data_IF_691373835994
#
_entry.id   IF_691373835994
#
_cell.length_a   1.000
_cell.length_b   1.000
_cell.length_c   1.000
_cell.angle_alpha   90.00
_cell.angle_beta   90.00
_cell.angle_gamma   90.00
#
_symmetry.space_group_name_H-M   'P 1'
#
loop_
_entity.id
_entity.type
_entity.pdbx_description
1 polymer ?
#
# COMPACT_ATOMS: atom_id res chain seq x y z
N UNK A 1 31.35 20.04 7.97
CA UNK A 1 30.35 20.44 6.91
C UNK A 1 28.95 19.73 7.28
N UNK A 2 27.57 20.97 6.83
CA UNK A 2 26.30 20.48 7.44
C UNK A 2 25.97 19.57 6.88
N UNK A 3 25.19 18.71 7.78
CA UNK A 3 25.14 17.49 7.46
C UNK A 3 23.51 17.10 6.62
N UNK A 4 23.78 17.76 5.31
CA UNK A 4 22.77 17.85 4.68
C UNK A 4 22.62 16.71 4.44
N UNK A 5 21.11 16.02 4.23
CA UNK A 5 20.49 14.94 3.42
C UNK A 5 20.56 14.76 2.16
N UNK A 6 21.50 13.02 2.06
CA UNK A 6 21.17 13.15 0.22
C UNK A 6 19.72 12.55 0.30
N UNK A 7 19.34 13.67 -0.69
CA UNK A 7 17.54 13.75 -1.33
C UNK A 7 17.41 12.58 -2.77
N UNK A 8 16.49 11.57 -2.32
CA UNK A 8 16.07 10.89 -3.16
C UNK A 8 14.47 11.10 -3.40
N UNK A 9 14.63 11.04 -4.97
CA UNK A 9 13.06 10.62 -5.53
C UNK A 9 12.93 9.28 -5.52
N UNK A 10 11.79 8.45 -5.74
CA UNK A 10 11.44 7.60 -6.36
C UNK A 10 9.79 6.97 -6.51
N UNK A 11 9.62 6.45 -7.76
CA UNK A 11 8.25 6.05 -8.18
C UNK A 11 8.33 4.54 -9.53
N UNK A 12 7.02 4.04 -9.15
CA UNK A 12 6.96 2.70 -9.93
C UNK A 12 5.61 2.97 -10.97
N UNK A 13 5.64 2.61 -12.12
CA UNK A 13 4.71 2.61 -12.85
C UNK A 13 4.40 0.79 -13.44
N UNK A 14 3.06 0.96 -13.48
CA UNK A 14 2.42 -0.56 -14.61
C UNK A 14 1.71 -0.45 -15.23
N UNK A 15 1.80 -1.04 -16.50
CA UNK A 15 1.00 -0.38 -17.76
C UNK A 15 0.25 -2.13 -17.78
N UNK A 16 -1.18 -2.51 -17.01
CA UNK A 16 -1.72 -3.46 -16.25
C UNK A 16 -1.06 -3.89 -15.30
N UNK A 17 -1.59 -4.57 -14.51
CA UNK A 17 -1.24 -4.73 -12.70
C UNK A 17 -2.00 -6.54 -12.64
N UNK A 18 -1.02 -7.65 -13.33
CA UNK A 18 0.23 -7.45 -13.92
C UNK A 18 -0.06 -7.22 -14.86
N UNK A 19 1.57 -6.40 -15.29
CA UNK A 19 1.71 -6.07 -16.72
C UNK A 19 3.46 -5.77 -16.93
N UNK A 20 3.69 -4.90 -18.07
CA UNK A 20 4.95 -4.18 -18.27
C UNK A 20 4.86 -3.14 -17.23
N UNK A 21 6.32 -3.04 -16.84
CA UNK A 21 6.65 -2.00 -15.28
C UNK A 21 7.62 -1.37 -15.79
N UNK A 22 7.90 -0.21 -15.14
CA UNK A 22 8.69 0.82 -15.17
C UNK A 22 9.26 1.74 -14.01
N UNK A 23 10.49 1.64 -13.73
CA UNK A 23 10.82 2.74 -12.26
C UNK A 23 11.78 3.78 -12.99
N UNK A 24 11.60 4.87 -11.80
CA UNK A 24 12.53 5.79 -11.75
C UNK A 24 12.90 6.48 -10.76
N UNK A 25 14.56 6.76 -10.50
CA UNK A 25 14.93 7.15 -9.15
C UNK A 25 15.99 8.61 -9.58
N UNK A 26 15.48 9.67 -8.89
CA UNK A 26 16.62 10.58 -8.31
C UNK A 26 16.86 10.57 -7.66
N UNK A 27 18.35 11.16 -7.60
CA UNK A 27 19.33 10.96 -6.19
C UNK A 27 20.10 12.36 -6.59
N UNK A 28 19.76 13.00 -5.70
CA UNK A 28 20.79 14.44 -5.27
C UNK A 28 21.67 14.99 -3.96
N UNK A 29 23.29 14.30 -4.24
CA UNK A 29 24.00 14.56 -2.87
C UNK A 29 23.86 15.59 -2.37
N UNK A 30 24.44 15.83 -1.35
CA UNK A 30 25.18 16.76 -0.58
C UNK A 30 26.19 17.80 -1.52
N UNK A 31 26.90 17.51 -1.84
CA UNK A 31 28.33 18.26 -3.19
C UNK A 31 27.42 18.46 -4.37
N UNK A 32 26.06 18.51 -4.43
CA UNK A 32 25.43 19.04 -5.63
C UNK A 32 25.31 18.20 -6.89
N UNK A 33 25.75 16.11 -6.69
CA UNK A 33 25.56 15.70 -8.09
C UNK A 33 24.11 15.27 -7.98
N UNK A 34 23.51 14.96 -9.12
CA UNK A 34 22.12 14.78 -9.45
C UNK A 34 22.72 12.92 -10.34
N UNK A 35 21.86 12.01 -9.70
CA UNK A 35 21.70 11.00 -10.70
C UNK A 35 20.71 10.62 -10.64
N UNK A 36 20.07 10.11 -11.91
CA UNK A 36 18.84 9.78 -12.26
C UNK A 36 19.25 8.49 -12.76
N UNK A 37 18.10 7.38 -12.29
CA UNK A 37 18.11 6.09 -12.86
C UNK A 37 16.73 5.18 -12.97
N UNK A 38 16.57 4.77 -13.94
CA UNK A 38 15.62 4.10 -14.58
C UNK A 38 15.77 2.66 -15.29
N UNK A 39 14.25 1.91 -15.36
CA UNK A 39 14.54 0.42 -16.11
C UNK A 39 13.45 -0.11 -16.28
N UNK A 40 13.29 -0.96 -16.80
CA UNK A 40 11.54 -1.58 -17.68
C UNK A 40 11.78 -3.18 -16.86
N UNK A 41 10.49 -3.51 -16.25
CA UNK A 41 10.49 -5.10 -16.08
C UNK A 41 9.21 -5.77 -16.68
N UNK A 42 9.24 -6.62 -17.44
CA UNK A 42 8.52 -7.27 -18.96
C UNK A 42 6.91 -7.42 -17.78
N UNK A 43 7.28 -8.09 -17.23
CA UNK A 43 5.52 -8.81 -16.22
C UNK A 43 6.19 -8.66 -14.87
N UNK A 44 5.13 -7.72 -14.13
CA UNK A 44 5.96 -6.97 -12.59
C UNK A 44 4.25 -6.19 -12.29
N UNK A 45 4.31 -5.46 -11.49
CA UNK A 45 3.22 -4.96 -10.84
C UNK A 45 3.62 -3.57 -10.29
N UNK A 46 2.67 -2.90 -9.79
CA UNK A 46 3.08 -1.56 -9.54
C UNK A 46 3.82 -1.31 -7.87
N UNK A 47 2.97 -2.12 -7.35
CA UNK A 47 3.92 -2.20 -6.03
C UNK A 47 5.40 -2.55 -6.18
N UNK A 48 5.66 -4.02 -6.89
CA UNK A 48 7.35 -4.35 -7.54
C UNK A 48 7.98 -3.03 -8.06
N UNK A 49 7.77 -2.35 -9.24
CA UNK A 49 8.05 -1.04 -9.24
C UNK A 49 8.75 -0.08 -8.11
N UNK A 50 8.22 0.29 -7.25
CA UNK A 50 7.81 1.20 -6.64
C UNK A 50 8.87 0.67 -5.62
N UNK A 51 8.93 -0.61 -5.07
CA UNK A 51 9.69 -1.46 -4.35
C UNK A 51 11.44 -1.21 -4.93
N UNK A 52 11.04 -1.47 -6.34
CA UNK A 52 12.39 -1.57 -6.95
C UNK A 52 12.72 0.10 -7.32
N UNK A 53 12.49 1.14 -7.14
CA UNK A 53 12.79 2.58 -7.56
C UNK A 53 13.57 2.71 -6.06
N UNK A 54 12.86 2.47 -4.62
CA UNK A 54 13.58 2.89 -3.50
C UNK A 54 14.71 1.62 -3.65
N UNK A 55 14.46 0.51 -3.97
CA UNK A 55 15.80 -0.93 -3.39
C UNK A 55 16.88 -0.24 -4.59
N UNK A 56 16.75 0.36 -5.63
CA UNK A 56 17.75 0.88 -6.41
C UNK A 56 18.41 2.32 -6.23
N UNK A 57 17.57 3.42 -5.63
CA UNK A 57 18.32 4.33 -4.97
C UNK A 57 19.08 3.70 -3.95
N UNK A 58 18.72 2.80 -2.71
CA UNK A 58 19.66 2.65 -1.61
C UNK A 58 20.62 1.57 -2.22
N UNK A 59 20.71 0.75 -3.33
CA UNK A 59 21.98 0.76 -3.52
C UNK A 59 22.56 1.02 -4.09
N UNK A 60 22.49 2.21 -4.98
CA UNK A 60 23.11 2.87 -5.44
C UNK A 60 23.76 3.65 -4.59
N UNK A 61 23.69 3.97 -2.74
CA UNK A 61 23.89 4.97 -1.62
C UNK A 61 24.56 3.71 -0.67
N UNK A 62 24.95 2.56 -1.19
CA UNK A 62 24.93 1.46 -0.39
C UNK A 62 26.06 2.08 0.23
N UNK A 63 27.28 2.58 -0.06
CA UNK A 63 28.31 3.13 0.52
C UNK A 63 28.52 4.34 0.99
N UNK A 64 27.85 5.23 1.01
CA UNK A 64 27.68 7.01 0.89
C UNK A 64 27.07 7.29 2.18
N UNK A 65 28.13 7.97 3.40
CA UNK A 65 27.62 8.27 4.28
C UNK A 65 26.57 9.40 4.14
N UNK A 66 25.90 9.88 5.50
CA UNK A 66 25.38 10.98 5.72
C UNK A 66 23.82 10.26 6.19
N UNK A 67 22.47 11.05 6.53
CA UNK A 67 21.11 10.78 6.33
C UNK A 67 20.54 11.03 4.86
N UNK A 68 19.43 9.95 4.65
CA UNK A 68 19.14 10.07 3.77
C UNK A 68 17.50 10.44 3.73
N UNK A 69 16.85 11.66 2.72
CA UNK A 69 15.32 12.03 2.98
C UNK A 69 14.54 11.24 1.68
N UNK A 70 14.11 9.97 1.42
CA UNK A 70 13.19 9.22 0.55
C UNK A 70 12.27 9.67 0.29
N UNK A 71 11.80 10.38 -0.92
CA UNK A 71 10.42 11.07 -1.30
C UNK A 71 9.56 10.13 -2.35
N UNK A 72 8.17 9.55 -2.01
CA UNK A 72 7.43 8.54 -2.93
C UNK A 72 6.26 8.83 -2.47
N UNK A 73 5.14 9.18 -3.22
CA UNK A 73 3.83 8.79 -3.42
C UNK A 73 3.04 7.41 -2.96
N UNK A 74 4.18 6.38 -2.75
CA UNK A 74 4.08 4.96 -2.30
C UNK A 74 4.00 4.89 -0.84
N UNK A 75 2.56 4.89 -0.66
CA UNK A 75 2.25 4.61 0.47
C UNK A 75 2.68 3.45 1.59
N UNK A 76 2.10 2.15 -0.02
CA UNK A 76 2.56 1.23 0.28
C UNK A 76 4.25 0.86 0.93
N UNK A 77 5.04 1.17 0.35
CA UNK A 77 6.20 1.89 0.40
C UNK A 77 6.86 1.91 1.94
N UNK A 78 5.96 3.17 2.28
CA UNK A 78 6.48 4.16 3.00
C UNK A 78 5.60 3.17 4.74
N UNK A 79 4.54 2.73 4.33
CA UNK A 79 4.07 1.59 5.31
C UNK A 79 4.63 0.74 5.73
N UNK A 80 5.05 -0.24 4.70
CA UNK A 80 5.35 -1.40 4.86
C UNK A 80 6.83 -1.37 5.27
N UNK A 81 7.82 -0.02 5.20
CA UNK A 81 8.89 -0.40 5.54
C UNK A 81 9.16 0.42 7.38
N UNK A 82 7.88 1.17 7.47
CA UNK A 82 7.95 1.93 8.86
C UNK A 82 7.01 1.46 9.85
N UNK A 83 5.79 0.15 9.22
CA UNK A 83 5.07 -0.49 10.16
C UNK A 83 5.06 -1.97 10.05
N UNK A 84 5.33 -2.60 9.06
CA UNK A 84 4.86 -3.54 8.88
C UNK A 84 6.30 -5.01 8.55
N UNK A 85 7.11 -4.48 8.23
CA UNK A 85 8.42 -5.21 7.72
C UNK A 85 9.01 -5.98 8.93
N UNK A 86 9.05 -5.28 9.76
CA UNK A 86 10.11 -5.52 11.08
C UNK A 86 9.07 -6.52 11.40
N UNK A 87 7.96 -6.56 11.50
CA UNK A 87 6.78 -7.45 12.10
C UNK A 87 6.86 -8.83 11.42
N UNK A 88 6.49 -9.11 9.59
CA UNK A 88 6.97 -10.02 9.13
C UNK A 88 8.34 -10.60 8.96
N UNK A 89 9.57 -9.66 9.22
CA UNK A 89 10.62 -10.65 9.28
C UNK A 89 10.76 -11.21 10.50
N UNK A 90 10.14 -10.57 11.49
CA UNK A 90 10.28 -11.89 13.25
C UNK A 90 9.08 -13.01 13.04
N UNK A 91 7.79 -12.98 12.18
CA UNK A 91 7.17 -13.51 11.80
C UNK A 91 7.70 -15.06 10.66
N UNK A 92 8.88 -14.63 10.45
CA UNK A 92 9.35 -16.12 8.91
C UNK A 92 8.57 -15.20 7.69
N UNK A 93 8.70 -13.82 7.49
CA UNK A 93 7.46 -13.89 6.32
C UNK A 93 6.33 -13.55 6.12
N UNK A 94 5.72 -14.19 7.22
CA UNK A 94 3.89 -14.51 7.02
C UNK A 94 3.48 -13.78 7.88
N UNK A 95 2.00 -13.73 6.85
CA UNK A 95 1.12 -12.85 7.48
C UNK A 95 0.34 -13.12 8.23
N UNK A 96 -0.63 -12.19 9.14
CA UNK A 96 -1.27 -12.84 10.52
C UNK A 96 -2.31 -14.21 10.34
N UNK A 97 -2.43 -14.49 9.23
CA UNK A 97 -3.10 -15.77 8.34
C UNK A 97 -2.14 -16.67 7.80
N UNK A 98 -0.93 -17.02 8.45
CA UNK A 98 0.01 -17.78 8.23
C UNK A 98 0.47 -17.98 6.50
N UNK A 99 0.01 -17.23 5.70
CA UNK A 99 0.55 -17.29 4.04
C UNK A 99 1.73 -16.22 4.14
N UNK A 100 2.35 -16.65 3.27
CA UNK A 100 3.44 -15.56 2.53
C UNK A 100 2.85 -14.39 2.68
N UNK A 101 4.01 -13.23 2.83
CA UNK A 101 3.82 -12.13 2.56
C UNK A 101 3.73 -10.93 0.98
N UNK A 102 3.29 -10.85 0.58
CA UNK A 102 3.62 -10.19 -1.23
C UNK A 102 4.54 -9.42 -0.84
N UNK A 103 5.29 -10.12 -1.93
CA UNK A 103 6.35 -9.61 -2.18
C UNK A 103 7.28 -9.58 -1.55
N UNK A 104 7.88 -11.21 -0.51
CA UNK A 104 9.03 -11.06 -0.12
C UNK A 104 10.43 -10.69 -0.21
N UNK A 105 10.77 -11.00 -1.04
CA UNK A 105 11.77 -10.78 -2.31
C UNK A 105 12.24 -9.57 -1.80
N UNK A 106 11.41 -8.70 -2.24
CA UNK A 106 11.72 -7.13 -2.46
C UNK A 106 11.85 -6.53 -1.46
N UNK A 107 10.83 -6.74 -0.11
CA UNK A 107 11.55 -6.22 1.38
C UNK A 107 12.87 -7.19 1.67
N UNK A 108 12.59 -8.65 1.97
CA UNK A 108 13.87 -8.96 2.54
C UNK A 108 15.34 -8.13 1.62
N UNK A 109 15.28 -7.70 0.37
CA UNK A 109 16.03 -6.59 -0.34
C UNK A 109 16.11 -5.63 0.44
N UNK A 110 15.30 -4.92 0.38
CA UNK A 110 15.00 -3.56 1.08
C UNK A 110 16.24 -3.47 2.39
N UNK A 111 15.43 -4.33 3.16
CA UNK A 111 15.87 -4.70 4.68
C UNK A 111 17.42 -4.97 4.84
N UNK A 112 17.90 -6.12 3.28
CA UNK A 112 19.28 -5.60 3.74
C UNK A 112 20.14 -4.89 3.77
N UNK A 113 19.78 -3.89 3.01
CA UNK A 113 20.10 -2.79 2.21
C UNK A 113 20.61 -1.82 3.70
N UNK A 114 19.25 -1.53 4.14
CA UNK A 114 18.78 -0.41 5.32
C UNK A 114 20.16 -1.08 6.46
N UNK A 115 19.88 -2.67 6.59
CA UNK A 115 20.83 -3.02 7.46
C UNK A 115 22.19 -2.35 7.06
N UNK A 116 22.29 -3.02 6.13
CA UNK A 116 24.36 -2.91 5.51
C UNK A 116 24.32 -1.24 5.48
N UNK A 117 23.48 -0.57 5.26
CA UNK A 117 23.62 1.32 5.27
C UNK A 117 23.84 0.97 6.69
N UNK A 118 23.23 1.02 7.82
CA UNK A 118 23.36 1.28 9.19
C UNK A 118 24.71 0.24 9.98
N UNK A 119 25.17 -0.84 8.90
CA UNK A 119 26.23 -1.50 9.80
C UNK A 119 27.71 -0.32 9.29
N UNK A 120 27.46 -0.03 8.16
CA UNK A 120 28.79 0.91 7.78
C UNK A 120 28.76 2.25 7.97
N UNK A 121 27.71 2.70 8.49
CA UNK A 121 27.71 3.95 8.63
C UNK A 121 26.75 4.45 10.15
N UNK A 122 26.71 3.67 11.12
CA UNK A 122 26.33 4.03 12.23
C UNK A 122 25.44 4.53 13.17
N UNK A 123 26.44 6.18 12.72
CA UNK A 123 25.76 7.16 13.38
C UNK A 123 25.38 8.06 12.40
N UNK A 124 25.11 7.82 11.15
CA UNK A 124 24.91 8.52 10.04
C UNK A 124 24.14 8.13 8.97
N UNK A 125 23.38 6.49 9.32
CA UNK A 125 22.69 5.82 8.07
C UNK A 125 21.24 6.50 8.62
N UNK A 126 20.75 7.55 8.87
CA UNK A 126 19.39 7.34 9.23
C UNK A 126 18.98 8.09 7.77
N UNK A 127 17.38 7.25 8.15
CA UNK A 127 16.43 7.58 6.53
C UNK A 127 15.56 8.24 7.24
N UNK A 128 14.85 9.41 6.88
CA UNK A 128 13.72 9.86 6.36
C UNK A 128 13.16 9.64 5.33
N UNK A 129 11.45 9.08 5.59
CA UNK A 129 10.49 8.69 4.68
C UNK A 129 9.49 9.92 4.65
N UNK A 130 9.31 10.45 3.33
CA UNK A 130 8.86 11.73 3.35
C UNK A 130 7.85 11.13 2.38
N UNK A 131 6.42 11.35 2.61
CA UNK A 131 5.21 11.25 1.78
C UNK A 131 4.49 12.10 0.53
N UNK A 132 5.52 12.34 -0.66
CA UNK A 132 4.71 13.42 -1.75
C UNK A 132 3.05 12.91 -2.39
N UNK A 133 2.66 13.70 -2.52
CA UNK A 133 1.09 13.14 -3.18
C UNK A 133 1.77 13.17 -4.57
N UNK A 134 1.18 11.47 -5.32
CA UNK A 134 1.35 12.07 -6.62
C UNK A 134 0.65 13.03 -7.20
N UNK A 135 0.83 13.18 -8.95
CA UNK A 135 0.58 14.23 -9.62
C UNK A 135 0.09 15.96 -9.17
N UNK A 136 0.77 16.24 -7.90
CA UNK A 136 0.62 17.23 -7.00
C UNK A 136 1.47 18.35 -7.33
N UNK A 137 2.05 18.50 -8.70
CA UNK A 137 3.27 19.27 -8.41
C UNK A 137 4.76 19.62 -8.33
N UNK A 138 4.84 18.37 -7.55
CA UNK A 138 6.06 18.17 -6.79
C UNK A 138 7.16 17.59 -8.00
N UNK A 139 8.41 18.60 -8.40
CA UNK A 139 9.12 18.76 -9.54
C UNK A 139 9.80 17.25 -9.56
N UNK A 140 10.36 16.58 -8.66
CA UNK A 140 11.01 15.64 -8.63
C UNK A 140 10.31 14.23 -8.62
N UNK A 141 8.89 14.29 -8.02
CA UNK A 141 8.33 13.31 -7.78
C UNK A 141 7.14 12.72 -9.37
N UNK A 142 7.03 14.41 -10.16
CA UNK A 142 6.19 14.34 -11.56
C UNK A 142 7.45 13.67 -12.56
N UNK A 143 9.04 14.07 -12.09
CA UNK A 143 10.38 13.50 -13.42
C UNK A 143 10.37 12.13 -12.90
N UNK A 144 10.74 11.10 -11.66
CA UNK A 144 10.53 9.77 -11.33
C UNK A 144 8.94 9.29 -11.82
N UNK A 145 7.85 9.44 -11.82
CA UNK A 145 7.06 9.48 -12.77
C UNK A 145 7.13 9.24 -14.15
N UNK A 146 7.50 10.78 -14.88
CA UNK A 146 7.50 10.51 -15.94
C UNK A 146 8.92 9.66 -16.42
N UNK A 147 9.99 9.34 -16.05
CA UNK A 147 10.71 7.72 -16.29
C UNK A 147 10.02 6.89 -16.05
N UNK A 148 9.40 6.48 -15.10
CA UNK A 148 8.51 5.48 -14.81
C UNK A 148 7.69 4.89 -15.91
N UNK A 149 6.97 5.96 -15.71
CA UNK A 149 6.03 5.49 -17.44
C UNK A 149 6.67 5.36 -18.66
N UNK A 150 7.27 6.05 -19.01
CA UNK A 150 7.67 5.93 -20.12
C UNK A 150 8.60 4.29 -20.42
N UNK A 151 9.57 4.10 -19.30
CA UNK A 151 10.17 2.40 -19.29
C UNK A 151 9.10 1.57 -18.88
N UNK A 152 7.82 1.88 -18.47
CA UNK A 152 6.39 1.29 -18.59
C UNK A 152 6.16 0.33 -19.96
N UNK A 153 5.93 1.51 -20.90
CA UNK A 153 5.37 1.74 -22.22
C UNK A 153 6.76 1.11 -23.09
N UNK A 154 7.41 0.84 -22.90
CA UNK A 154 8.99 0.68 -23.46
C UNK A 154 9.64 1.57 -24.24
N UNK A 155 9.40 2.68 -23.98
CA UNK A 155 10.06 4.20 -24.47
C UNK A 155 11.14 4.49 -24.04
N UNK A 156 12.06 5.04 -24.90
CA UNK A 156 13.48 5.64 -24.28
C UNK A 156 13.06 7.14 -23.36
N UNK A 157 13.79 7.17 -22.35
CA UNK A 157 13.63 8.77 -21.89
C UNK A 157 15.44 8.64 -21.66
N UNK A 158 15.69 10.02 -22.09
CA UNK A 158 17.30 10.56 -21.46
C UNK A 158 17.22 10.75 -19.78
N UNK A 159 18.32 9.79 -19.05
CA UNK A 159 18.42 9.86 -17.96
C UNK A 159 19.43 10.85 -17.45
N UNK A 160 19.83 11.53 -16.54
CA UNK A 160 20.51 13.00 -16.51
C UNK A 160 21.73 12.24 -15.33
N UNK A 161 23.07 12.51 -15.32
CA UNK A 161 23.97 12.18 -14.42
C UNK A 161 25.18 13.54 -14.33
N UNK A 162 25.25 14.29 -13.61
CA UNK A 162 25.86 15.42 -13.76
C UNK A 162 25.52 16.77 -12.60
N UNK A 163 26.15 18.05 -12.15
CA UNK A 163 25.97 18.34 -11.68
C UNK A 163 24.37 19.48 -11.50
N UNK A 164 23.56 20.00 -10.61
CA UNK A 164 22.53 20.12 -10.42
C UNK A 164 22.14 21.74 -10.39
N UNK A 165 23.56 22.31 -10.68
CA UNK A 165 22.99 23.60 -11.68
C UNK A 165 22.31 23.64 -12.94
N UNK A 166 22.83 22.50 -13.66
CA UNK A 166 22.49 22.17 -15.03
C UNK A 166 21.18 21.31 -14.79
N UNK A 167 21.07 20.47 -13.86
CA UNK A 167 19.97 19.44 -14.22
C UNK A 167 18.35 19.81 -14.37
N UNK A 168 17.52 21.02 -14.39
CA UNK A 168 16.47 21.80 -14.83
C UNK A 168 15.44 21.13 -14.27
N UNK A 169 15.51 20.24 -13.11
CA UNK A 169 14.02 20.00 -12.32
C UNK A 169 14.51 20.55 -10.67
N UNK A 170 13.21 21.21 -10.39
CA UNK A 170 13.65 21.85 -8.96
C UNK A 170 13.73 20.85 -8.69
N UNK A 171 14.00 20.10 -7.65
CA UNK A 171 13.93 19.20 -6.42
C UNK A 171 14.22 19.56 -4.77
N UNK A 172 14.14 20.82 -4.98
CA UNK A 172 14.22 21.48 -3.64
C UNK A 172 12.60 22.22 -3.60
N UNK A 173 12.05 22.01 -4.46
CA UNK A 173 10.67 22.35 -4.45
C UNK A 173 9.89 21.71 -3.97
N UNK A 174 9.32 21.14 -2.82
CA UNK A 174 8.96 20.05 -1.82
C UNK A 174 7.09 20.92 -1.04
N UNK A 175 6.55 19.98 -0.90
CA UNK A 175 5.34 20.63 -0.05
C UNK A 175 5.45 20.65 1.27
N UNK A 176 4.94 21.48 1.96
CA UNK A 176 5.06 21.77 3.46
C UNK A 176 4.74 20.64 4.40
N UNK A 177 3.43 19.85 4.05
CA UNK A 177 3.24 18.78 4.72
C UNK A 177 3.40 17.56 3.58
N UNK A 178 4.69 16.92 4.49
CA UNK A 178 4.71 15.58 3.84
C UNK A 178 4.49 14.36 4.79
N UNK A 179 3.71 14.18 5.76
CA UNK A 179 3.00 13.39 6.55
C UNK A 179 1.89 11.93 5.32
N UNK A 180 2.19 11.21 6.02
CA UNK A 180 1.29 10.15 5.43
C UNK A 180 0.22 10.40 5.30
N UNK A 181 -1.02 10.21 4.79
CA UNK A 181 -2.53 10.06 4.93
C UNK A 181 -3.10 9.35 5.66
N UNK A 182 -3.99 10.10 6.67
CA UNK A 182 -4.54 9.08 7.56
C UNK A 182 -5.06 8.24 6.25
N UNK A 183 -4.94 6.41 7.65
CA UNK A 183 -5.36 5.33 7.33
C UNK A 183 -6.75 5.65 6.91
N UNK A 184 -7.47 5.33 5.72
CA UNK A 184 -9.35 5.20 5.90
C UNK A 184 -8.96 3.79 6.04
N UNK A 185 -10.04 3.74 7.44
CA UNK A 185 -10.66 2.17 7.87
C UNK A 185 -10.24 1.43 6.75
N UNK A 186 -9.39 0.13 6.69
CA UNK A 186 -9.88 -0.83 5.59
C UNK A 186 -10.96 -1.00 5.26
N UNK A 187 -11.88 -0.75 4.57
CA UNK A 187 -13.09 -1.45 4.14
C UNK A 187 -12.96 -2.74 3.77
N UNK A 188 -12.90 -3.96 4.69
CA UNK A 188 -12.75 -4.97 4.77
C UNK A 188 -11.89 -5.84 5.83
N UNK A 189 -11.13 -4.89 6.73
CA UNK A 189 -9.98 -5.35 7.95
C UNK A 189 -10.03 -4.40 8.76
N UNK A 190 -11.11 -4.88 9.78
CA UNK A 190 -12.03 -4.10 10.68
C UNK A 190 -13.28 -4.34 11.23
N UNK A 191 -13.34 -5.99 10.41
CA UNK A 191 -14.96 -6.25 11.59
C UNK A 191 -13.81 -7.66 11.87
N UNK A 192 -13.28 -7.75 13.39
CA UNK A 192 -13.37 -8.74 13.90
C UNK A 192 -14.74 -8.99 14.19
N UNK A 193 -15.33 -10.38 13.44
CA UNK A 193 -16.88 -10.47 12.50
C UNK A 193 -17.74 -9.79 14.37
N UNK A 194 -18.13 -8.81 13.55
CA UNK A 194 -19.53 -8.01 14.46
C UNK A 194 -20.24 -8.77 14.92
N UNK A 195 -20.01 -9.16 16.02
CA UNK A 195 -21.39 -9.89 16.49
C UNK A 195 -23.14 -9.67 15.94
N UNK A 196 -23.21 -10.98 15.22
CA UNK A 196 -24.46 -10.56 14.35
C UNK A 196 -25.72 -10.42 15.70
N UNK A 197 -26.04 -8.85 15.17
CA UNK A 197 -27.38 -8.75 16.26
C UNK A 197 -28.45 -9.45 15.97
N UNK A 198 -28.81 -10.53 15.00
CA UNK A 198 -29.77 -11.11 14.42
C UNK A 198 -29.74 -11.79 13.16
N UNK A 199 -30.26 -12.68 12.48
CA UNK A 199 -30.19 -13.57 11.45
C UNK A 199 -31.64 -14.11 11.37
N UNK A 200 -31.84 -13.04 10.10
CA UNK A 200 -33.46 -13.36 9.66
C UNK A 200 -33.49 -14.61 8.65
N UNK A 201 -34.18 -15.35 8.40
CA UNK A 201 -34.68 -15.92 7.24
C UNK A 201 -36.50 -16.49 6.56
N UNK A 202 -36.50 -16.44 5.62
CA UNK A 202 -37.72 -16.37 4.72
C UNK A 202 -37.91 -17.97 4.11
N UNK A 203 -39.21 -18.24 4.33
CA UNK A 203 -39.37 -19.65 4.10
C UNK A 203 -40.51 -19.56 3.80
N UNK A 204 -41.45 -19.62 2.49
CA UNK A 204 -42.56 -19.28 1.52
C UNK A 204 -42.32 -17.97 2.07
N UNK A 205 -43.82 -17.67 2.73
CA UNK A 205 -44.48 -16.75 3.25
C UNK A 205 -44.04 -16.77 4.86
N UNK A 206 -43.05 -17.28 5.22
CA UNK A 206 -42.74 -16.95 6.81
C UNK A 206 -41.39 -16.79 7.15
N UNK A 207 -41.18 -15.61 7.97
CA UNK A 207 -40.10 -14.64 8.26
C UNK A 207 -39.69 -15.55 9.23
N UNK A 208 -38.63 -15.47 10.09
CA UNK A 208 -38.12 -15.83 11.35
C UNK A 208 -36.87 -14.91 11.78
N UNK A 209 -36.94 -14.64 12.87
CA UNK A 209 -35.66 -14.37 13.85
C UNK A 209 -34.88 -15.04 14.36
N UNK A 210 -33.58 -15.74 14.11
CA UNK A 210 -32.63 -16.20 14.88
C UNK A 210 -31.68 -15.17 16.04
N UNK A 211 -31.18 -15.88 16.76
CA UNK A 211 -29.83 -15.55 17.33
C UNK A 211 -28.32 -15.98 17.02
N UNK A 212 -28.87 -17.10 16.45
CA UNK A 212 -27.39 -17.89 16.05
C UNK A 212 -27.45 -18.33 14.78
N UNK A 213 -26.66 -18.20 13.92
CA UNK A 213 -26.09 -18.89 12.62
C UNK A 213 -26.44 -20.58 12.67
N UNK A 214 -26.23 -21.32 13.59
CA UNK A 214 -26.74 -22.63 13.30
C UNK A 214 -28.32 -22.70 13.50
N UNK A 215 -28.94 -21.83 14.08
CA UNK A 215 -30.28 -22.00 13.89
C UNK A 215 -31.23 -21.34 12.56
N UNK A 216 -30.53 -20.44 12.50
CA UNK A 216 -30.91 -19.83 10.86
C UNK A 216 -30.99 -20.71 9.50
N UNK A 217 -28.82 -21.36 9.46
CA UNK A 217 -28.52 -22.49 8.76
C UNK A 217 -29.65 -23.94 8.66
N UNK A 218 -30.37 -23.84 9.97
CA UNK A 218 -30.88 -25.11 10.29
C UNK A 218 -32.43 -25.26 9.70
N UNK A 219 -32.77 -23.90 9.60
CA UNK A 219 -33.89 -23.34 8.51
C UNK A 219 -34.03 -23.79 7.35
N UNK A 220 -32.62 -23.03 6.64
CA UNK A 220 -32.72 -22.41 5.43
C UNK A 220 -32.11 -23.77 4.57
N UNK A 221 -31.09 -24.47 5.04
CA UNK A 221 -30.19 -25.06 4.14
C UNK A 221 -31.25 -26.10 3.87
N UNK A 222 -30.97 -26.37 2.21
CA UNK A 222 -31.22 -27.41 1.42
C UNK A 222 -32.92 -27.15 1.20
N UNK A 223 -33.43 -25.98 1.51
CA UNK A 223 -34.64 -25.57 1.08
C UNK A 223 -35.18 -24.84 -0.22
N UNK A 224 -35.76 -25.49 -0.91
CA UNK A 224 -35.87 -23.95 -2.32
C UNK A 224 -36.29 -23.04 -2.39
N UNK A 225 -35.91 -21.77 -2.74
CA UNK A 225 -36.53 -20.45 -2.43
C UNK A 225 -36.04 -20.04 -1.08
N UNK A 226 -35.72 -20.59 -0.32
CA UNK A 226 -35.20 -20.26 0.94
C UNK A 226 -34.01 -18.73 1.01
N UNK A 227 -34.48 -17.38 1.80
CA UNK A 227 -33.31 -16.35 1.96
C UNK A 227 -33.28 -16.74 3.03
N UNK A 228 -32.29 -15.73 3.57
CA UNK A 228 -31.40 -15.38 4.62
C UNK A 228 -30.35 -14.37 4.57
N UNK A 229 -30.39 -13.35 5.36
CA UNK A 229 -29.52 -12.28 6.03
C UNK A 229 -29.12 -12.16 7.02
N UNK A 230 -28.18 -11.88 7.67
CA UNK A 230 -27.24 -11.43 8.86
C UNK A 230 -27.35 -9.63 8.71
N UNK A 231 -28.15 -9.38 9.99
CA UNK A 231 -28.04 -8.35 10.72
C UNK A 231 -27.23 -7.78 11.30
N UNK A 232 -27.08 -6.29 11.42
CA UNK A 232 -25.91 -5.85 12.36
C UNK A 232 -27.18 -4.87 13.29
N UNK A 233 -28.18 -4.38 13.31
CA UNK A 233 -28.88 -3.76 14.29
C UNK A 233 -29.89 -4.08 13.94
N UNK A 234 -31.14 -3.43 15.21
CA UNK A 234 -32.78 -3.86 15.19
C UNK A 234 -32.94 -2.45 13.52
N UNK A 235 -32.27 -1.39 13.20
CA UNK A 235 -32.74 -0.56 12.40
C UNK A 235 -32.09 -1.43 10.90
N UNK A 236 -30.96 -1.99 11.04
CA UNK A 236 -31.03 -2.66 9.73
C UNK A 236 -31.64 -4.20 9.82
N UNK A 237 -32.23 -4.85 10.74
CA UNK A 237 -33.47 -5.51 10.66
C UNK A 237 -35.07 -4.87 10.32
N UNK A 238 -34.86 -4.15 10.22
CA UNK A 238 -36.19 -3.46 9.74
C UNK A 238 -36.11 -3.37 7.95
N UNK A 239 -35.13 -2.49 7.98
CA UNK A 239 -34.44 -2.56 6.20
C UNK A 239 -34.49 -4.17 5.45
N UNK A 240 -34.21 -5.19 6.04
CA UNK A 240 -34.09 -6.24 5.49
C UNK A 240 -35.74 -6.38 5.57
N UNK A 241 -36.30 -6.43 6.56
CA UNK A 241 -37.82 -6.97 5.98
C UNK A 241 -38.86 -5.88 4.68
N UNK A 242 -38.58 -5.18 5.18
CA UNK A 242 -38.76 -4.06 4.11
C UNK A 242 -38.28 -4.63 2.44
N UNK A 243 -36.90 -4.75 2.46
CA UNK A 243 -36.48 -5.26 1.25
C UNK A 243 -37.33 -6.79 0.85
N UNK A 244 -37.83 -7.21 1.95
CA UNK A 244 -38.77 -8.90 1.27
C UNK A 244 -39.92 -8.68 1.35
N UNK A 245 -40.43 -7.20 1.50
CA UNK A 245 -42.26 -7.20 1.53
C UNK A 245 -42.75 -7.57 3.07
N UNK A 246 -42.07 -7.37 3.95
CA UNK A 246 -42.50 -7.61 5.38
C UNK A 246 -42.37 -6.48 5.94
N UNK A 247 -43.02 -6.79 7.18
CA UNK A 247 -42.98 -5.92 8.60
C UNK A 247 -42.43 -6.40 9.84
N UNK A 248 -41.66 -5.68 10.92
CA UNK A 248 -41.17 -6.40 11.73
C UNK A 248 -42.11 -7.04 12.81
N UNK A 249 -43.55 -6.86 12.29
CA UNK A 249 -44.64 -7.90 13.41
C UNK A 249 -45.01 -9.07 13.17
N UNK A 250 -44.63 -8.90 11.77
CA UNK A 250 -44.67 -10.26 10.85
C UNK A 250 -43.66 -11.08 10.98
N UNK A 251 -42.71 -11.07 11.75
CA UNK A 251 -41.67 -11.63 11.86
C UNK A 251 -41.91 -12.53 13.16
N UNK A 252 -41.61 -13.95 13.37
CA UNK A 252 -42.15 -15.05 14.23
C UNK A 252 -40.60 -15.04 15.47
N UNK A 253 -40.64 -14.68 16.29
CA UNK A 253 -38.73 -15.50 17.55
C UNK A 253 -38.94 -16.34 17.11
N UNK A 254 -37.86 -16.99 17.61
CA UNK A 254 -37.79 -18.34 17.71
C UNK A 254 -38.09 -18.39 19.19
N UNK A 255 -38.71 -19.78 19.86
CA UNK A 255 -39.30 -20.65 20.98
C UNK A 255 -37.71 -20.77 21.63
#
# INVERSE_FOLDING_TARGET
MENRPTLVFADGACSGNPGPGGWGTIIVTPDGMVTELGGHEPDTTNNRMELTAVGKALRHLERSPGPLHIHTDSTYVIQGITRWAFGWSRRGWKTADGKEVANTLYWKRLMALLAQRKQEHPDEAAVEWKYVRGHAGVPGNERVDEIAVCFSKGRSVKLYVGPLQGYGVNVHELPEDMSLPEEKPRQGEGSAKAKAYSYLSEVGSTVKRHTTWAACERRVKGVPGARFKKTRSEQDEVKVLEEWGFKVQDVQSED
#
